data_IF_580893970477
#
_entry.id   IF_580893970477
#
_cell.length_a   1.000
_cell.length_b   1.000
_cell.length_c   1.000
_cell.angle_alpha   90.00
_cell.angle_beta   90.00
_cell.angle_gamma   90.00
#
_symmetry.space_group_name_H-M   'P 1'
#
loop_
_entity.id
_entity.type
_entity.pdbx_description
1 polymer ?
#
# COMPACT_ATOMS: atom_id res chain seq x y z
N UNK A 1 18.36 -25.42 -54.34
CA UNK A 1 18.54 -24.39 -53.00
C UNK A 1 17.77 -25.78 -52.15
N UNK A 2 17.98 -26.28 -51.53
CA UNK A 2 17.72 -27.61 -50.86
C UNK A 2 16.83 -27.41 -49.76
N UNK A 3 15.82 -28.39 -50.00
CA UNK A 3 14.28 -28.47 -48.73
C UNK A 3 15.02 -28.80 -47.43
N UNK A 4 16.02 -29.20 -47.06
CA UNK A 4 16.65 -28.93 -45.36
C UNK A 4 17.18 -28.29 -44.66
N UNK A 5 17.02 -27.30 -45.29
CA UNK A 5 17.47 -25.83 -44.34
C UNK A 5 16.30 -25.43 -43.83
N UNK A 6 14.97 -25.57 -43.80
CA UNK A 6 14.07 -24.88 -43.38
C UNK A 6 13.33 -25.79 -42.07
N UNK A 7 14.06 -27.08 -41.86
CA UNK A 7 13.23 -28.08 -41.15
C UNK A 7 14.33 -27.88 -39.23
N UNK A 8 15.45 -27.44 -39.45
CA UNK A 8 16.35 -27.01 -38.42
C UNK A 8 16.20 -25.79 -37.83
N UNK A 9 15.05 -24.70 -38.18
CA UNK A 9 15.17 -23.47 -37.89
C UNK A 9 13.79 -23.47 -36.87
N UNK A 10 13.13 -24.17 -36.78
CA UNK A 10 11.88 -24.08 -35.83
C UNK A 10 11.91 -25.48 -35.18
N UNK A 11 12.92 -26.25 -35.00
CA UNK A 11 12.98 -27.07 -33.51
C UNK A 11 13.96 -26.30 -32.36
N UNK A 12 14.68 -25.34 -32.82
CA UNK A 12 15.22 -24.29 -31.93
C UNK A 12 14.81 -23.74 -30.91
N UNK A 13 13.30 -23.31 -31.64
CA UNK A 13 12.67 -21.70 -30.66
C UNK A 13 11.51 -22.57 -30.04
N UNK A 14 11.89 -23.81 -29.99
CA UNK A 14 10.50 -25.08 -29.23
C UNK A 14 11.07 -24.99 -27.87
N UNK A 15 12.62 -25.85 -27.85
CA UNK A 15 12.97 -26.14 -26.39
C UNK A 15 13.46 -24.57 -25.33
N UNK A 16 13.51 -23.47 -26.02
CA UNK A 16 13.88 -22.51 -24.80
C UNK A 16 12.99 -21.78 -24.30
N UNK A 17 11.61 -21.63 -24.31
CA UNK A 17 10.40 -21.58 -23.36
C UNK A 17 10.34 -22.30 -22.45
N UNK A 18 10.46 -23.72 -22.54
CA UNK A 18 10.09 -24.13 -21.40
C UNK A 18 10.76 -25.01 -20.22
N UNK A 19 12.48 -24.69 -20.55
CA UNK A 19 12.52 -24.64 -19.27
C UNK A 19 12.28 -23.51 -18.11
N UNK A 20 11.89 -22.70 -18.21
CA UNK A 20 12.12 -21.23 -17.58
C UNK A 20 10.33 -20.54 -16.89
N UNK A 21 9.66 -21.70 -17.18
CA UNK A 21 8.16 -21.74 -16.44
C UNK A 21 7.94 -22.76 -15.62
N UNK A 22 8.82 -23.89 -15.25
CA UNK A 22 8.60 -24.74 -14.19
C UNK A 22 9.31 -24.66 -12.69
N UNK A 23 10.15 -23.69 -12.76
CA UNK A 23 10.99 -23.71 -11.90
C UNK A 23 11.03 -22.35 -10.92
N UNK A 24 10.42 -21.60 -11.58
CA UNK A 24 9.57 -20.14 -10.85
C UNK A 24 8.00 -20.98 -9.98
N UNK A 25 7.53 -22.22 -10.73
CA UNK A 25 6.09 -22.11 -10.18
C UNK A 25 6.54 -23.08 -9.02
N UNK A 26 7.30 -23.72 -8.72
CA UNK A 26 7.48 -24.57 -7.33
C UNK A 26 8.21 -23.93 -6.17
N UNK A 27 8.90 -22.45 -6.48
CA UNK A 27 9.40 -21.84 -5.25
C UNK A 27 8.09 -21.66 -4.58
N UNK A 28 6.99 -20.64 -5.54
CA UNK A 28 5.50 -19.91 -5.11
C UNK A 28 5.06 -20.51 -4.58
N UNK A 29 4.90 -22.65 -4.52
CA UNK A 29 4.13 -22.87 -3.73
C UNK A 29 4.11 -22.86 -1.98
N UNK A 30 5.59 -22.42 -1.34
CA UNK A 30 5.64 -22.31 -0.26
C UNK A 30 5.24 -21.38 0.52
N UNK A 31 4.70 -19.86 0.57
CA UNK A 31 4.39 -18.92 0.94
C UNK A 31 2.53 -18.99 0.76
N UNK A 32 2.40 -19.38 1.59
CA UNK A 32 0.91 -19.34 2.47
C UNK A 32 0.26 -17.85 2.86
N UNK A 33 0.20 -17.26 2.41
CA UNK A 33 -0.34 -15.49 2.79
C UNK A 33 -1.55 -16.10 3.86
N UNK A 34 -1.51 -14.95 4.87
CA UNK A 34 -2.54 -14.83 5.96
C UNK A 34 -3.76 -15.06 5.42
N UNK A 35 -4.86 -16.18 5.57
CA UNK A 35 -6.31 -16.41 5.53
C UNK A 35 -6.97 -14.88 5.39
N UNK A 36 -7.32 -13.90 4.26
CA UNK A 36 -8.16 -13.21 4.67
C UNK A 36 -9.34 -13.19 5.35
N UNK A 37 -9.85 -12.43 6.23
CA UNK A 37 -10.87 -12.61 6.71
C UNK A 37 -11.58 -11.38 6.92
N UNK A 38 -13.10 -12.24 7.04
CA UNK A 38 -13.73 -10.65 7.16
C UNK A 38 -13.54 -9.96 8.05
N UNK A 39 -13.62 -8.87 7.52
CA UNK A 39 -12.98 -6.98 8.53
C UNK A 39 -14.14 -7.02 9.57
N UNK A 40 -15.00 -7.30 9.59
CA UNK A 40 -16.41 -7.37 10.82
C UNK A 40 -16.67 -8.68 11.60
N UNK A 41 -15.50 -9.77 11.62
CA UNK A 41 -15.82 -10.70 11.98
C UNK A 41 -15.35 -10.35 13.81
N UNK A 42 -16.34 -10.61 14.61
CA UNK A 42 -15.97 -10.79 16.20
C UNK A 42 -14.97 -11.03 16.47
N UNK A 43 -14.38 -10.13 17.37
CA UNK A 43 -12.92 -10.03 17.85
C UNK A 43 -12.57 -11.18 18.98
N UNK A 44 -12.01 -12.34 18.85
CA UNK A 44 -11.56 -13.56 19.67
C UNK A 44 -11.14 -12.85 20.85
N UNK A 45 -10.41 -11.99 20.76
CA UNK A 45 -9.67 -11.10 21.95
C UNK A 45 -9.74 -9.80 22.24
N UNK A 46 -10.15 -9.34 23.21
CA UNK A 46 -11.02 -8.18 23.65
C UNK A 46 -9.85 -6.99 23.63
N UNK A 47 -8.83 -7.39 24.21
CA UNK A 47 -7.45 -6.36 24.32
C UNK A 47 -7.05 -6.26 22.78
N UNK A 48 -6.72 -5.45 22.15
CA UNK A 48 -6.60 -4.94 20.83
C UNK A 48 -5.07 -5.74 20.53
N UNK A 49 -4.08 -4.99 21.92
CA UNK A 49 -2.46 -5.00 21.72
C UNK A 49 -2.25 -6.40 22.01
N UNK A 50 -2.65 -7.17 22.95
CA UNK A 50 -2.52 -8.74 22.74
C UNK A 50 -2.51 -9.03 21.39
N UNK A 51 -4.36 -8.66 20.94
CA UNK A 51 -4.22 -9.77 19.53
C UNK A 51 -3.15 -9.03 18.45
N UNK A 52 -2.82 -8.05 18.44
CA UNK A 52 -1.70 -7.65 17.37
C UNK A 52 -0.59 -8.47 18.11
N UNK A 53 -0.04 -9.02 19.01
CA UNK A 53 1.25 -9.26 19.31
C UNK A 53 0.99 -10.77 18.95
N UNK A 54 -0.44 -11.45 19.26
CA UNK A 54 -0.17 -13.06 18.77
C UNK A 54 -0.27 -13.03 17.59
N UNK A 55 -0.55 -11.94 16.48
CA UNK A 55 -0.82 -12.03 14.88
C UNK A 55 0.81 -12.36 14.20
N UNK A 56 1.46 -11.73 15.12
CA UNK A 56 3.30 -11.88 14.40
C UNK A 56 3.24 -10.55 13.33
N UNK A 57 1.88 -9.93 13.00
CA UNK A 57 2.12 -8.84 12.26
C UNK A 57 3.50 -7.88 12.61
N UNK A 58 4.20 -7.36 11.51
CA UNK A 58 5.19 -5.97 11.76
C UNK A 58 4.54 -4.46 10.95
N UNK A 59 5.00 -3.71 11.26
CA UNK A 59 4.94 -2.65 9.77
C UNK A 59 6.38 -2.32 9.49
N UNK A 60 6.69 -2.08 8.65
CA UNK A 60 7.89 -0.64 7.87
C UNK A 60 7.34 0.71 8.09
N UNK A 61 8.22 1.17 8.71
CA UNK A 61 8.01 2.63 9.10
C UNK A 61 9.24 3.60 8.52
N UNK A 62 9.03 4.89 8.12
CA UNK A 62 10.32 5.43 7.77
C UNK A 62 9.99 6.39 8.93
N UNK A 63 10.64 6.93 9.86
CA UNK A 63 11.27 8.17 11.18
C UNK A 63 12.38 9.21 10.55
N UNK A 64 11.51 10.09 10.92
CA UNK A 64 12.24 10.77 11.01
C UNK A 64 13.54 11.07 12.20
N UNK A 65 14.84 11.19 11.59
CA UNK A 65 15.62 11.32 12.98
C UNK A 65 15.42 12.64 14.44
N UNK A 66 15.18 12.54 15.43
CA UNK A 66 15.22 13.49 16.20
C UNK A 66 15.22 15.54 15.42
N UNK A 67 14.28 15.99 15.16
CA UNK A 67 14.58 16.86 14.71
C UNK A 67 16.04 18.11 14.67
N UNK A 68 16.25 18.22 13.55
CA UNK A 68 17.39 18.86 12.84
C UNK A 68 17.07 20.61 13.71
N UNK A 69 17.74 21.05 13.96
CA UNK A 69 17.27 22.63 14.23
C UNK A 69 17.04 23.23 12.37
N UNK A 70 15.55 23.28 12.62
CA UNK A 70 15.38 23.96 11.31
C UNK A 70 15.75 25.53 10.60
N UNK A 71 16.20 25.83 11.74
CA UNK A 71 17.23 27.32 11.79
C UNK A 71 18.27 27.24 10.84
N UNK A 72 18.84 25.81 10.78
CA UNK A 72 19.73 25.05 9.78
C UNK A 72 19.61 24.85 8.59
N UNK A 73 18.43 24.59 8.17
CA UNK A 73 18.10 24.38 6.37
C UNK A 73 18.59 22.80 6.74
N UNK A 74 18.88 22.22 7.67
CA UNK A 74 19.06 20.73 7.38
C UNK A 74 17.79 20.10 6.88
N UNK A 75 17.53 19.81 5.77
CA UNK A 75 16.64 18.35 5.67
C UNK A 75 16.57 17.16 6.02
N UNK A 76 15.86 16.65 6.75
CA UNK A 76 16.04 15.18 7.01
C UNK A 76 16.05 14.16 6.68
N UNK A 77 17.00 13.75 6.52
CA UNK A 77 16.56 12.08 5.71
C UNK A 77 16.16 10.96 6.67
N UNK A 78 15.05 10.71 6.33
CA UNK A 78 14.43 9.48 7.17
C UNK A 78 15.00 8.30 6.87
N UNK A 79 15.23 7.13 7.79
CA UNK A 79 15.75 6.01 7.53
C UNK A 79 14.05 5.19 7.75
N UNK A 80 14.45 3.90 7.21
CA UNK A 80 13.19 3.05 7.60
C UNK A 80 13.49 1.87 9.13
N UNK A 81 12.67 1.64 9.72
CA UNK A 81 12.54 0.81 10.64
C UNK A 81 11.60 -0.49 10.52
N UNK A 82 11.33 -1.42 11.11
CA UNK A 82 10.60 -2.00 11.62
C UNK A 82 9.99 -2.34 13.21
N UNK A 83 8.48 -2.28 13.35
CA UNK A 83 8.29 -2.01 14.49
C UNK A 83 7.23 -3.64 14.57
N UNK A 84 6.74 -4.17 15.52
CA UNK A 84 6.07 -4.94 15.36
C UNK A 84 4.31 -4.21 15.98
N UNK A 85 3.59 -5.03 15.43
CA UNK A 85 2.22 -4.10 15.43
C UNK A 85 1.62 -4.24 16.55
N UNK A 86 2.36 -4.91 17.50
CA UNK A 86 1.48 -3.78 19.19
C UNK A 86 2.40 -2.95 19.69
N UNK A 87 3.55 -1.99 18.69
CA UNK A 87 3.94 -1.03 19.06
C UNK A 87 5.56 -2.01 19.83
N UNK A 88 5.90 -2.93 19.91
CA UNK A 88 7.28 -3.23 20.34
C UNK A 88 8.36 -3.69 19.02
N UNK A 89 9.17 -4.04 19.73
CA UNK A 89 10.43 -4.20 18.80
C UNK A 89 11.02 -3.59 18.02
N UNK A 90 10.95 -2.42 18.05
CA UNK A 90 11.79 -1.33 16.82
C UNK A 90 12.83 -1.69 16.42
N UNK A 91 13.07 -1.90 15.52
CA UNK A 91 14.58 -2.24 15.10
C UNK A 91 14.95 -0.85 13.78
N UNK A 92 16.04 -0.53 13.73
CA UNK A 92 16.28 -0.25 12.63
C UNK A 92 17.07 -0.92 11.39
N UNK A 93 16.44 -0.61 10.11
CA UNK A 93 16.69 -1.14 9.02
C UNK A 93 17.05 -0.40 7.99
N UNK A 94 17.10 0.31 7.68
CA UNK A 94 18.57 1.28 7.03
C UNK A 94 18.87 2.89 7.95
N UNK A 95 20.30 2.77 7.14
CA UNK A 95 21.10 3.55 8.32
C UNK A 95 22.10 4.46 6.83
N UNK A 96 21.21 5.41 6.31
CA UNK A 96 21.77 5.83 5.26
C UNK A 96 21.46 7.63 4.65
N UNK A 97 22.90 8.39 5.83
CA UNK A 97 22.55 9.86 6.11
C UNK A 97 22.16 10.59 5.29
N UNK A 98 22.56 10.03 3.80
CA UNK A 98 21.83 11.47 2.27
C UNK A 98 21.33 10.82 1.62
N UNK A 99 20.01 9.84 2.08
CA UNK A 99 19.00 9.56 1.48
C UNK A 99 17.97 9.40 2.62
N UNK A 100 16.11 10.25 2.29
CA UNK A 100 15.53 10.23 2.43
C UNK A 100 14.82 9.25 2.25
N UNK A 101 14.33 8.05 3.26
CA UNK A 101 13.85 6.61 2.55
C UNK A 101 12.35 6.65 3.13
N UNK A 102 11.45 6.53 2.20
CA UNK A 102 9.31 6.90 2.35
C UNK A 102 9.09 6.18 1.58
N UNK A 103 8.06 5.97 1.74
CA UNK A 103 6.65 5.34 1.17
C UNK A 103 6.83 4.14 0.88
N UNK A 104 7.20 3.48 2.19
CA UNK A 104 7.58 1.66 1.61
C UNK A 104 5.94 1.04 1.51
N UNK A 105 5.85 0.00 1.09
CA UNK A 105 4.96 -0.29 0.13
C UNK A 105 5.06 -2.27 0.49
N UNK A 106 4.51 -2.71 0.86
CA UNK A 106 4.50 -4.00 0.99
C UNK A 106 3.68 -5.23 -0.53
N UNK A 107 4.36 -5.77 -0.98
CA UNK A 107 3.74 -6.43 -1.91
C UNK A 107 2.56 -7.64 -1.70
N UNK A 108 1.36 -7.71 -2.28
CA UNK A 108 0.07 -8.87 -1.80
C UNK A 108 0.32 -9.72 -1.29
N UNK A 109 1.56 -10.56 -1.34
CA UNK A 109 2.18 -11.89 -1.22
C UNK A 109 3.14 -11.73 0.05
N UNK A 110 3.53 -10.29 0.37
CA UNK A 110 4.13 -10.38 1.62
C UNK A 110 5.74 -10.37 1.60
N UNK A 111 6.12 -11.14 0.26
CA UNK A 111 7.42 -11.18 0.30
C UNK A 111 8.48 -10.40 -0.15
N UNK A 112 7.68 -9.06 -0.28
CA UNK A 112 8.48 -7.83 -0.76
C UNK A 112 8.12 -6.59 -0.40
N UNK A 113 9.03 -5.42 0.07
CA UNK A 113 8.73 -4.36 0.24
C UNK A 113 9.10 -3.41 -1.30
N UNK A 114 8.58 -2.30 -1.57
CA UNK A 114 9.20 -1.45 -2.18
C UNK A 114 9.77 0.05 -1.41
N UNK A 115 10.66 0.87 -1.56
CA UNK A 115 10.32 2.03 -1.08
C UNK A 115 10.96 2.94 -1.53
N UNK A 116 10.76 4.46 -1.32
CA UNK A 116 11.36 5.95 -2.22
C UNK A 116 10.86 5.43 -3.86
N UNK A 117 9.37 5.54 -4.01
CA UNK A 117 8.26 5.39 -4.98
C UNK A 117 8.41 4.12 -5.88
N UNK A 118 9.10 2.75 -5.09
CA UNK A 118 9.71 2.19 -5.79
C UNK A 118 10.68 2.10 -6.69
N UNK A 119 11.46 2.75 -5.96
CA UNK A 119 13.46 2.68 -6.62
C UNK A 119 13.84 1.63 -5.86
N UNK A 120 13.59 1.35 -4.40
CA UNK A 120 14.30 0.05 -3.99
C UNK A 120 13.17 -0.88 -3.63
N UNK A 121 13.84 -2.52 -3.85
CA UNK A 121 13.35 -3.53 -3.26
C UNK A 121 13.53 -3.89 -2.30
N UNK A 122 13.03 -4.93 -1.26
CA UNK A 122 13.63 -5.68 -0.19
C UNK A 122 13.21 -7.07 0.10
N UNK A 123 13.83 -7.93 -0.30
CA UNK A 123 12.94 -9.07 0.18
C UNK A 123 12.89 -9.22 2.00
N UNK A 124 11.78 -9.72 2.01
CA UNK A 124 11.52 -9.50 3.28
C UNK A 124 11.76 -11.07 4.36
N UNK A 125 12.08 -11.87 3.67
CA UNK A 125 12.57 -12.89 4.81
C UNK A 125 14.19 -12.82 4.38
N UNK A 126 15.01 -12.26 3.58
CA UNK A 126 16.52 -12.13 3.60
C UNK A 126 16.80 -10.58 4.19
N UNK A 127 15.84 -9.22 4.28
CA UNK A 127 16.23 -8.00 4.29
C UNK A 127 17.37 -7.47 3.14
N UNK A 128 17.39 -8.32 2.27
CA UNK A 128 18.51 -7.55 1.08
C UNK A 128 17.67 -6.64 0.26
N UNK A 129 18.20 -5.82 -0.26
CA UNK A 129 17.86 -4.63 -0.71
C UNK A 129 18.64 -4.55 -2.03
N UNK A 130 17.74 -4.37 -3.79
CA UNK A 130 18.25 -4.27 -4.68
C UNK A 130 17.68 -3.16 -5.33
N UNK A 131 18.76 -1.84 -5.82
CA UNK A 131 17.62 -1.09 -6.94
C UNK A 131 16.87 -1.81 -8.25
N UNK A 132 15.21 -1.66 -8.22
CA UNK A 132 14.64 -1.20 -9.36
C UNK A 132 13.97 0.04 -9.74
N UNK A 133 13.65 -0.15 -11.17
CA UNK A 133 12.94 0.90 -11.81
C UNK A 133 11.47 1.18 -11.62
N UNK A 134 11.01 0.56 -10.49
CA UNK A 134 9.39 0.11 -10.23
C UNK A 134 8.59 1.65 -9.60
N UNK A 135 7.23 1.37 -9.03
CA UNK A 135 6.65 2.15 -8.11
C UNK A 135 6.11 1.36 -6.85
N UNK A 136 5.06 2.54 -6.26
CA UNK A 136 4.65 1.84 -4.80
C UNK A 136 3.16 0.68 -5.03
N UNK A 137 2.60 0.91 -6.04
CA UNK A 137 1.38 0.15 -6.39
C UNK A 137 1.40 -1.45 -7.22
N UNK A 138 1.17 -2.39 -6.41
CA UNK A 138 2.02 -3.43 -6.28
C UNK A 138 0.49 -4.03 -7.16
N UNK A 139 0.27 -4.91 -8.46
CA UNK A 139 -0.42 -6.38 -9.06
C UNK A 139 -0.38 -7.33 -7.90
N UNK A 140 -1.70 -7.92 -8.01
CA UNK A 140 -2.34 -8.38 -7.17
C UNK A 140 -1.41 -9.99 -7.01
N UNK A 141 -1.10 -10.42 -8.24
CA UNK A 141 -0.07 -11.54 -8.00
C UNK A 141 1.25 -11.53 -7.37
N UNK A 142 1.68 -10.32 -6.82
CA UNK A 142 3.03 -9.54 -6.77
C UNK A 142 4.23 -9.53 -7.36
N UNK A 143 4.47 -9.60 -8.67
CA UNK A 143 4.79 -9.67 -9.69
C UNK A 143 5.67 -8.84 -10.28
N UNK A 144 4.67 -7.57 -10.61
CA UNK A 144 4.85 -6.28 -10.92
C UNK A 144 4.27 -4.99 -10.27
N UNK A 145 5.00 -3.88 -10.49
CA UNK A 145 4.18 -2.85 -9.76
C UNK A 145 3.71 -1.62 -10.85
N UNK A 146 3.07 -1.11 -10.36
CA UNK A 146 2.41 -0.10 -11.42
C UNK A 146 2.20 1.00 -11.38
N UNK A 147 2.66 2.04 -12.36
CA UNK A 147 2.59 3.90 -12.08
C UNK A 147 1.60 4.52 -12.79
N UNK A 148 1.43 5.37 -12.71
CA UNK A 148 1.00 6.06 -13.28
C UNK A 148 1.60 7.67 -13.54
N UNK A 149 1.89 7.81 -14.96
CA UNK A 149 2.11 8.75 -15.34
C UNK A 149 2.24 9.60 -16.75
N UNK A 150 2.89 10.36 -16.68
CA UNK A 150 2.55 11.24 -18.45
C UNK A 150 2.07 10.47 -19.56
N UNK A 151 2.90 9.78 -19.53
CA UNK A 151 2.63 8.23 -20.62
C UNK A 151 1.44 7.28 -20.93
N UNK A 152 0.60 7.49 -19.42
CA UNK A 152 0.04 6.42 -18.38
C UNK A 152 0.24 5.61 -17.64
N UNK A 153 -0.53 4.46 -17.69
CA UNK A 153 0.08 3.33 -17.01
C UNK A 153 0.38 2.19 -17.33
N UNK A 154 1.84 2.38 -16.53
CA UNK A 154 3.03 1.59 -16.74
C UNK A 154 3.15 -0.18 -15.83
N UNK A 155 3.15 -0.96 -16.18
CA UNK A 155 3.59 -1.84 -16.02
C UNK A 155 5.04 -2.27 -15.55
N UNK A 156 6.01 -2.50 -14.19
CA UNK A 156 7.39 -2.93 -14.45
C UNK A 156 7.19 -4.52 -13.81
N UNK A 157 7.79 -5.26 -14.51
CA UNK A 157 8.24 -6.24 -13.67
C UNK A 157 9.39 -6.46 -13.45
N UNK A 158 9.01 -7.04 -11.65
CA UNK A 158 10.31 -6.59 -10.19
C UNK A 158 11.55 -7.37 -10.66
N UNK A 159 11.23 -8.68 -11.44
CA UNK A 159 12.51 -9.68 -11.89
C UNK A 159 13.65 -9.14 -13.24
N UNK A 160 12.51 -9.11 -14.10
CA UNK A 160 13.11 -8.66 -15.08
C UNK A 160 13.48 -6.92 -14.98
N UNK A 161 12.84 -5.84 -14.33
CA UNK A 161 12.64 -4.84 -14.64
C UNK A 161 11.89 -4.20 -15.90
N UNK A 162 11.57 -5.23 -16.81
CA UNK A 162 10.62 -5.29 -18.01
C UNK A 162 9.20 -4.08 -18.11
N UNK A 163 9.31 -3.23 -19.06
CA UNK A 163 8.34 -2.08 -18.85
C UNK A 163 7.34 -2.61 -19.56
N UNK A 164 5.99 -2.34 -19.34
CA UNK A 164 4.77 -3.00 -20.58
C UNK A 164 4.63 -1.63 -21.70
N UNK A 165 3.95 -1.62 -22.51
CA UNK A 165 3.33 -0.53 -23.48
C UNK A 165 2.20 0.41 -22.32
N UNK A 166 1.96 1.73 -22.43
CA UNK A 166 1.23 2.60 -21.62
C UNK A 166 0.01 2.44 -22.14
N UNK A 167 -0.84 2.21 -21.27
CA UNK A 167 -2.11 1.94 -21.13
C UNK A 167 -2.75 3.71 -21.30
N UNK A 168 -3.42 4.35 -21.83
CA UNK A 168 -3.65 6.07 -22.02
C UNK A 168 -4.74 6.05 -20.61
N UNK A 169 -4.29 7.40 -20.08
CA UNK A 169 -5.18 7.76 -19.31
C UNK A 169 -5.24 9.48 -19.97
N UNK A 170 -6.30 9.55 -19.49
CA UNK A 170 -6.79 11.07 -20.37
C UNK A 170 -6.55 12.40 -19.49
N UNK A 171 -6.50 12.52 -17.71
CA UNK A 171 -6.64 13.31 -16.95
C UNK A 171 -5.28 13.30 -16.52
N UNK A 172 -4.90 14.04 -15.45
CA UNK A 172 -3.24 13.84 -14.54
C UNK A 172 -4.50 12.97 -13.07
N UNK A 173 -3.89 11.98 -12.92
CA UNK A 173 -4.48 11.13 -11.97
C UNK A 173 -3.24 10.84 -11.10
N UNK A 174 -3.51 10.67 -9.51
CA UNK A 174 -3.00 9.98 -9.08
C UNK A 174 -3.06 8.36 -8.58
N UNK A 175 -2.34 7.53 -8.89
CA UNK A 175 -2.84 5.97 -8.67
C UNK A 175 -2.55 5.56 -7.42
N UNK A 176 -3.39 5.22 -6.85
CA UNK A 176 -3.44 4.94 -5.27
C UNK A 176 -3.48 3.62 -5.20
N UNK A 177 -4.25 2.56 -6.20
CA UNK A 177 -4.40 1.27 -5.78
C UNK A 177 -4.78 0.71 -6.75
N UNK A 178 -4.90 -0.78 -6.73
CA UNK A 178 -5.62 -1.69 -7.29
C UNK A 178 -6.19 -3.00 -7.10
N UNK A 179 -7.31 -3.17 -7.27
CA UNK A 179 -8.16 -4.40 -7.22
C UNK A 179 -7.66 -5.64 -6.78
N UNK A 180 -7.55 -6.88 -5.35
CA UNK A 180 -7.05 -8.15 -5.54
C UNK A 180 -7.03 -9.01 -6.70
N UNK A 181 -8.85 -8.42 -7.80
CA UNK A 181 -8.50 -9.74 -8.46
C UNK A 181 -7.81 -8.84 -10.30
N UNK A 182 -7.08 -8.05 -9.81
CA UNK A 182 -6.44 -7.27 -10.83
C UNK A 182 -7.42 -6.30 -11.22
N UNK A 183 -8.59 -5.99 -11.49
CA UNK A 183 -9.39 -5.50 -12.57
C UNK A 183 -9.58 -4.20 -12.58
N UNK A 184 -9.55 -3.68 -11.21
CA UNK A 184 -9.60 -2.16 -11.32
C UNK A 184 -8.70 -1.50 -10.68
N UNK A 185 -8.45 -0.03 -11.44
CA UNK A 185 -7.74 0.80 -10.58
C UNK A 185 -8.16 1.71 -9.75
N UNK A 186 -7.69 2.52 -8.76
CA UNK A 186 -8.35 3.56 -8.06
C UNK A 186 -7.28 4.68 -8.04
N UNK A 187 -8.02 5.90 -7.98
CA UNK A 187 -7.33 6.98 -8.42
C UNK A 187 -7.57 8.13 -7.19
N UNK A 188 -6.61 9.00 -6.76
CA UNK A 188 -6.77 10.36 -6.28
C UNK A 188 -6.84 11.12 -7.42
N UNK A 189 -7.88 12.13 -7.55
CA UNK A 189 -8.05 13.38 -8.78
C UNK A 189 -8.16 14.54 -7.98
N UNK A 190 -6.89 15.49 -7.51
CA UNK A 190 -6.78 16.66 -7.27
C UNK A 190 -7.40 17.68 -8.11
N UNK A 191 -8.42 18.46 -7.72
CA UNK A 191 -9.11 19.43 -8.60
C UNK A 191 -8.74 20.87 -8.20
N UNK A 192 -7.74 21.16 -8.57
CA UNK A 192 -6.62 22.65 -8.38
C UNK A 192 -7.65 23.68 -8.13
N UNK A 193 -9.13 23.47 -8.79
CA UNK A 193 -9.73 24.66 -8.44
C UNK A 193 -10.66 24.87 -7.10
N UNK A 194 -10.54 23.90 -6.57
CA UNK A 194 -11.23 24.02 -5.40
C UNK A 194 -10.49 23.23 -4.20
N UNK A 195 -9.05 22.74 -4.39
CA UNK A 195 -8.75 22.72 -3.28
C UNK A 195 -9.37 20.82 -2.58
N UNK A 196 -10.07 20.41 -3.63
CA UNK A 196 -11.02 18.83 -3.20
C UNK A 196 -10.40 18.14 -4.22
N UNK A 197 -10.09 17.15 -3.62
CA UNK A 197 -9.64 15.77 -4.37
C UNK A 197 -10.77 14.99 -4.52
N UNK A 198 -11.15 13.94 -5.34
CA UNK A 198 -11.97 12.55 -5.82
C UNK A 198 -11.10 11.76 -6.00
N UNK A 199 -12.10 10.59 -5.51
CA UNK A 199 -11.75 9.51 -5.49
C UNK A 199 -12.38 8.71 -6.82
N UNK A 200 -11.92 8.18 -7.71
CA UNK A 200 -12.49 7.38 -8.96
C UNK A 200 -11.66 6.81 -9.60
N UNK A 201 -11.78 5.82 -10.40
CA UNK A 201 -12.15 4.27 -10.68
C UNK A 201 -11.59 3.94 -12.08
N UNK A 202 -11.30 3.02 -11.95
CA UNK A 202 -10.84 2.89 -13.92
C UNK A 202 -10.85 1.60 -14.03
N UNK A 203 -11.38 0.56 -15.26
CA UNK A 203 -10.79 -0.99 -15.67
C UNK A 203 -9.72 -0.84 -15.28
N UNK A 204 -8.80 -1.73 -15.38
CA UNK A 204 -7.50 -2.51 -15.30
C UNK A 204 -6.37 -2.19 -16.65
N UNK A 205 -7.66 -2.35 -17.51
CA UNK A 205 -7.63 -2.79 -18.94
C UNK A 205 -7.30 -1.48 -19.78
N UNK A 206 -7.84 -0.40 -18.99
CA UNK A 206 -8.28 0.51 -20.14
C UNK A 206 -9.54 1.04 -19.85
N UNK A 207 -9.77 2.14 -20.60
CA UNK A 207 -11.24 2.89 -20.47
C UNK A 207 -11.43 4.27 -19.70
N UNK A 208 -12.53 4.82 -19.79
CA UNK A 208 -13.39 5.81 -18.82
C UNK A 208 -13.30 5.53 -17.77
N UNK A 209 -12.55 6.92 -17.08
CA UNK A 209 -12.49 7.39 -15.85
C UNK A 209 -14.01 7.36 -15.34
N UNK A 210 -14.27 6.61 -14.03
CA UNK A 210 -15.98 6.83 -13.15
C UNK A 210 -15.30 7.58 -12.17
N UNK A 211 -16.08 8.60 -11.92
CA UNK A 211 -15.98 9.20 -10.84
C UNK A 211 -16.75 8.43 -9.47
N UNK A 212 -16.29 8.36 -8.18
CA UNK A 212 -17.04 8.02 -7.22
C UNK A 212 -17.85 9.02 -6.41
N UNK A 213 -18.96 8.81 -5.77
CA UNK A 213 -19.51 9.80 -5.54
C UNK A 213 -19.46 10.37 -4.55
N UNK A 214 -18.98 11.65 -3.75
CA UNK A 214 -18.57 12.00 -2.53
C UNK A 214 -18.99 11.50 -1.28
N UNK A 215 -18.87 11.16 -0.40
CA UNK A 215 -18.99 11.06 0.55
C UNK A 215 -19.83 12.51 1.42
N UNK A 216 -21.39 12.30 1.74
CA UNK A 216 -22.07 13.30 2.35
C UNK A 216 -21.35 13.84 3.45
N UNK A 217 -20.47 15.13 3.35
CA UNK A 217 -19.47 15.90 4.65
C UNK A 217 -18.50 16.69 3.19
N UNK A 218 -18.60 16.88 2.25
CA UNK A 218 -17.47 18.17 1.77
C UNK A 218 -16.13 18.28 1.86
N UNK A 219 -15.75 17.29 3.02
CA UNK A 219 -14.39 17.01 3.21
C UNK A 219 -13.46 16.46 2.29
N UNK A 220 -12.25 16.70 1.48
CA UNK A 220 -11.48 16.49 0.72
C UNK A 220 -11.16 14.76 0.98
N UNK A 221 -11.57 14.25 0.16
CA UNK A 221 -11.75 12.99 -0.22
C UNK A 221 -10.56 12.10 -0.35
N UNK A 222 -9.43 11.68 0.07
CA UNK A 222 -8.38 11.15 -0.46
C UNK A 222 -7.78 9.68 0.13
N UNK A 223 -6.54 9.36 -0.52
CA UNK A 223 -5.78 7.86 0.03
C UNK A 223 -6.64 6.59 0.18
N UNK A 224 -7.25 6.70 -0.97
CA UNK A 224 -8.14 5.48 -1.28
C UNK A 224 -6.96 3.95 -0.99
N UNK A 225 -7.53 3.33 -0.19
CA UNK A 225 -6.52 1.70 -0.43
C UNK A 225 -7.85 0.36 -0.60
N UNK A 226 -7.54 -0.01 -1.25
CA UNK A 226 -8.70 -1.78 -1.03
C UNK A 226 -7.78 -2.55 0.26
N UNK A 227 -9.17 -3.34 0.14
CA UNK A 227 -9.19 -4.40 1.11
C UNK A 227 -8.45 -5.54 0.58
N UNK A 228 -8.00 -6.76 1.24
CA UNK A 228 -7.02 -7.64 0.23
C UNK A 228 -7.61 -8.75 -0.13
N UNK A 229 -9.22 -8.67 0.16
CA UNK A 229 -9.92 -9.42 -1.20
C UNK A 229 -10.60 -8.28 -2.09
N UNK A 230 -10.50 -7.24 -1.97
CA UNK A 230 -10.99 -6.26 -3.10
C UNK A 230 -12.37 -5.87 -2.77
N UNK A 231 -13.20 -6.77 -1.63
CA UNK A 231 -14.62 -6.29 -1.59
C UNK A 231 -14.19 -5.08 -0.84
N UNK A 232 -13.97 -4.44 0.04
CA UNK A 232 -14.00 -3.73 0.57
C UNK A 232 -13.29 -1.81 0.13
N UNK A 233 -13.04 -0.90 0.23
CA UNK A 233 -12.11 -0.30 0.33
C UNK A 233 -12.45 1.06 1.98
N UNK A 234 -11.06 1.45 1.68
CA UNK A 234 -10.79 2.89 3.01
C UNK A 234 -10.42 3.75 2.01
N UNK A 235 -10.36 5.35 2.89
CA UNK A 235 -9.86 6.47 2.76
C UNK A 235 -9.99 7.32 3.74
N UNK A 236 -9.25 8.47 3.82
CA UNK A 236 -9.36 9.64 4.17
C UNK A 236 -11.02 10.44 3.98
N UNK A 237 -11.92 10.57 5.46
CA UNK A 237 -12.72 10.98 5.31
C UNK A 237 -13.07 11.91 6.56
N UNK A 238 -12.94 13.60 6.61
CA UNK A 238 -13.38 14.50 7.51
C UNK A 238 -12.66 14.36 9.11
N UNK A 239 -11.54 13.93 8.83
CA UNK A 239 -10.13 13.32 9.74
C UNK A 239 -10.43 12.35 10.43
N UNK A 240 -10.82 11.35 9.64
CA UNK A 240 -11.53 9.97 10.47
C UNK A 240 -11.09 8.70 9.28
N UNK A 241 -11.39 7.65 9.22
CA UNK A 241 -10.98 6.47 8.15
C UNK A 241 -12.19 6.28 8.05
N UNK A 242 -12.75 5.79 6.48
CA UNK A 242 -14.23 5.72 6.22
C UNK A 242 -13.75 4.57 5.46
N UNK A 243 -14.79 3.24 6.11
CA UNK A 243 -15.01 2.25 4.64
C UNK A 243 -16.26 1.95 4.01
N UNK A 244 -15.81 1.57 3.04
CA UNK A 244 -17.22 0.75 2.55
C UNK A 244 -17.02 0.00 1.54
N UNK A 245 -17.99 -1.12 0.99
CA UNK A 245 -18.08 -1.98 -0.32
C UNK A 245 -17.69 -1.19 -1.38
N UNK A 246 -17.22 -2.03 -2.04
CA UNK A 246 -16.63 -1.84 -3.19
C UNK A 246 -17.37 -2.57 -4.18
N UNK A 247 -17.98 -1.56 -5.26
CA UNK A 247 -19.11 -2.12 -6.24
C UNK A 247 -18.87 -1.32 -7.70
N UNK A 248 -18.18 -1.84 -8.55
CA UNK A 248 -18.12 -0.96 -9.77
C UNK A 248 -19.36 -0.52 -10.54
N UNK A 249 -20.38 -1.65 -10.12
CA UNK A 249 -21.69 -1.21 -10.84
C UNK A 249 -22.94 -0.36 -10.28
N UNK A 250 -22.27 -0.35 -8.99
CA UNK A 250 -22.86 0.86 -7.73
C UNK A 250 -22.11 1.65 -7.32
N UNK A 251 -21.74 2.98 -8.56
CA UNK A 251 -20.81 3.71 -8.14
C UNK A 251 -21.22 5.15 -7.26
N UNK A 252 -22.75 5.49 -7.22
CA UNK A 252 -23.20 5.98 -6.63
C UNK A 252 -23.63 5.65 -5.39
N UNK A 253 -23.12 4.39 -4.34
CA UNK A 253 -23.36 3.85 -2.96
C UNK A 253 -22.76 5.14 -1.89
N UNK A 254 -24.14 4.85 -0.96
CA UNK A 254 -24.18 6.16 0.52
C UNK A 254 -23.63 5.63 1.22
N UNK A 255 -23.15 4.41 1.23
CA UNK A 255 -23.22 3.63 2.18
C UNK A 255 -21.61 3.42 3.17
N UNK A 256 -21.18 4.53 2.68
CA UNK A 256 -20.00 4.32 3.52
C UNK A 256 -19.78 5.31 4.97
N UNK A 257 -19.17 4.25 5.57
CA UNK A 257 -19.04 4.47 7.14
C UNK A 257 -17.83 4.56 7.65
N UNK A 258 -17.58 6.16 8.70
CA UNK A 258 -16.57 6.34 9.35
C UNK A 258 -16.16 5.60 10.76
N UNK A 259 -14.94 4.62 10.91
CA UNK A 259 -15.07 3.81 11.52
C UNK A 259 -14.05 3.83 12.72
N UNK A 260 -13.23 4.74 12.09
CA UNK A 260 -12.20 5.42 13.07
C UNK A 260 -13.13 6.78 13.99
N UNK A 261 -12.65 6.53 15.37
CA UNK A 261 -13.69 7.23 16.40
C UNK A 261 -13.07 8.86 15.50
N UNK A 262 -14.04 10.00 14.99
CA UNK A 262 -13.32 11.65 15.01
C UNK A 262 -12.96 12.24 16.39
N UNK A 263 -11.59 12.43 16.79
CA UNK A 263 -11.44 13.67 17.62
C UNK A 263 -12.35 14.41 17.10
N UNK A 264 -13.46 15.11 17.56
CA UNK A 264 -13.62 16.22 17.67
C UNK A 264 -13.18 17.49 16.84
N UNK A 265 -12.34 16.84 16.08
CA UNK A 265 -11.49 18.13 15.41
C UNK A 265 -11.84 18.12 13.78
N UNK A 266 -12.60 19.10 13.67
CA UNK A 266 -13.31 20.13 12.13
C UNK A 266 -11.47 20.73 11.34
N UNK A 267 -10.59 19.53 11.84
CA UNK A 267 -9.90 20.21 10.33
C UNK A 267 -10.04 19.67 8.92
N UNK A 268 -9.87 21.23 8.68
CA UNK A 268 -9.76 20.72 7.41
C UNK A 268 -8.21 20.76 6.30
N UNK A 269 -8.47 19.61 5.71
CA UNK A 269 -7.48 19.48 4.88
C UNK A 269 -6.22 18.40 5.29
N UNK A 270 -6.65 17.66 6.68
CA UNK A 270 -5.01 16.66 6.94
C UNK A 270 -5.95 15.13 6.90
N UNK A 271 -5.17 14.26 6.24
CA UNK A 271 -5.75 12.99 5.42
C UNK A 271 -4.89 12.42 6.40
N UNK A 272 -5.44 10.76 7.61
CA UNK A 272 -5.35 10.27 7.92
C UNK A 272 -4.89 8.50 6.79
N UNK A 273 -3.75 8.80 5.90
CA UNK A 273 -3.74 7.33 5.33
C UNK A 273 -4.06 5.77 5.86
N UNK A 274 -5.48 5.24 5.40
CA UNK A 274 -5.56 3.98 6.12
C UNK A 274 -4.67 3.07 5.07
N UNK A 275 -4.19 1.79 5.61
CA UNK A 275 -3.36 1.37 5.52
C UNK A 275 -4.12 -0.08 6.07
N UNK A 276 -4.13 -1.23 4.83
CA UNK A 276 -5.01 -2.60 5.01
C UNK A 276 -3.89 -3.46 5.49
N UNK A 277 -3.87 -4.38 6.32
CA UNK A 277 -3.44 -5.14 7.02
C UNK A 277 -3.48 -6.51 5.82
N UNK A 278 -2.76 -7.42 5.43
CA UNK A 278 -2.60 -8.65 4.33
C UNK A 278 -3.82 -9.40 5.25
N UNK A 279 -4.48 -9.34 6.61
CA UNK A 279 -5.53 -10.57 6.39
C UNK A 279 -7.19 -9.68 6.39
N UNK A 280 -7.13 -8.53 6.40
CA UNK A 280 -8.04 -7.22 6.08
C UNK A 280 -8.94 -6.85 7.63
N UNK A 281 -8.33 -7.43 8.46
CA UNK A 281 -8.91 -7.03 10.36
C UNK A 281 -8.44 -5.72 10.53
N UNK A 282 -7.21 -5.64 10.24
CA UNK A 282 -6.78 -4.28 10.70
C UNK A 282 -6.48 -2.89 9.43
N UNK A 283 -6.70 -1.83 10.13
CA UNK A 283 -6.01 -0.86 9.28
C UNK A 283 -5.21 0.24 10.32
N UNK A 284 -3.69 0.26 9.35
CA UNK A 284 -2.38 1.66 10.16
C UNK A 284 -3.33 2.69 9.56
N UNK A 285 -3.17 3.36 10.60
CA UNK A 285 -3.64 5.28 10.00
C UNK A 285 -2.39 6.22 11.29
N UNK A 286 -2.42 7.38 10.39
CA UNK A 286 -1.48 8.75 11.19
C UNK A 286 -3.13 9.14 11.63
N UNK A 287 -2.92 9.21 13.27
CA UNK A 287 -3.90 10.08 13.45
C UNK A 287 -3.88 11.61 14.02
N UNK A 288 -4.43 12.64 12.95
CA UNK A 288 -4.05 13.84 13.26
C UNK A 288 -4.81 14.62 14.46
N UNK A 289 -3.61 15.47 15.14
CA UNK A 289 -4.21 15.94 16.36
C UNK A 289 -5.21 17.23 16.00
N UNK A 290 -6.27 17.15 17.03
CA UNK A 290 -7.19 18.27 16.82
C UNK A 290 -6.80 20.21 16.18
N UNK A 291 -5.12 20.08 16.90
CA UNK A 291 -4.58 21.70 16.94
C UNK A 291 -3.93 21.58 14.96
N UNK A 292 -4.28 20.67 14.30
CA UNK A 292 -4.14 21.04 12.79
C UNK A 292 -2.68 21.08 12.38
N UNK A 293 -1.89 20.61 13.62
CA UNK A 293 -0.40 20.77 13.09
C UNK A 293 0.09 19.11 12.53
N UNK A 294 0.21 19.07 11.47
CA UNK A 294 0.29 18.09 11.10
C UNK A 294 2.14 17.27 10.96
N UNK A 295 2.78 18.20 10.92
CA UNK A 295 4.09 18.74 11.06
C UNK A 295 4.84 18.26 12.30
N UNK A 296 3.76 17.97 13.54
CA UNK A 296 4.40 17.85 15.65
C UNK A 296 3.70 17.11 15.70
N UNK A 297 4.07 15.32 16.02
CA UNK A 297 3.71 14.24 16.52
C UNK A 297 2.17 13.65 16.08
N UNK A 298 2.00 13.21 14.72
CA UNK A 298 0.51 12.83 14.25
C UNK A 298 1.11 11.08 14.51
N UNK A 299 0.49 10.67 15.87
CA UNK A 299 0.71 9.44 16.10
C UNK A 299 0.14 8.04 15.10
N UNK A 300 1.47 7.08 15.13
CA UNK A 300 0.45 5.93 14.38
C UNK A 300 0.11 5.04 14.87
N UNK A 301 -1.07 4.75 14.51
CA UNK A 301 -2.46 4.31 15.23
C UNK A 301 -2.40 2.66 14.42
N UNK A 302 -3.04 1.80 14.67
CA UNK A 302 -4.12 0.73 14.47
C UNK A 302 -5.52 0.86 14.63
N UNK A 303 -6.23 0.16 14.00
CA UNK A 303 -7.33 0.32 14.14
C UNK A 303 -8.27 -1.35 13.49
N UNK A 304 -8.77 -1.93 14.69
CA UNK A 304 -9.61 -2.88 14.47
C UNK A 304 -10.75 -2.52 13.98
N UNK A 305 -11.05 -3.05 12.39
CA UNK A 305 -12.12 -3.03 11.64
C UNK A 305 -13.79 -3.35 12.20
N UNK A 306 -13.26 -4.22 13.25
CA UNK A 306 -14.52 -5.24 13.39
C UNK A 306 -15.47 -4.32 14.61
N UNK A 307 -14.66 -3.03 15.28
CA UNK A 307 -15.41 -2.73 16.52
C UNK A 307 -14.87 -0.90 16.72
N UNK A 308 -13.99 -0.70 16.15
CA UNK A 308 -13.58 0.48 15.90
C UNK A 308 -12.24 0.82 17.33
N UNK A 309 -12.10 -0.21 17.58
CA UNK A 309 -10.94 0.09 18.99
C UNK A 309 -9.91 0.46 17.76
N UNK A 310 -8.74 1.37 18.72
CA UNK A 310 -7.63 1.66 18.12
C UNK A 310 -6.39 2.23 18.62
N UNK A 311 -5.21 1.51 18.96
CA UNK A 311 -4.00 1.72 19.95
C UNK A 311 -3.17 2.42 18.90
N UNK A 312 -2.45 3.03 19.41
CA UNK A 312 -1.36 4.06 19.36
C UNK A 312 -0.25 2.99 19.46
N UNK A 313 0.83 2.83 18.07
CA UNK A 313 2.11 2.12 18.54
C UNK A 313 3.19 3.15 17.90
N UNK A 314 3.23 4.16 17.87
CA UNK A 314 4.28 5.23 17.19
C UNK A 314 5.49 4.93 18.21
N UNK A 315 6.52 4.81 17.78
CA UNK A 315 7.56 5.10 19.14
C UNK A 315 8.06 6.38 19.30
N UNK A 316 8.44 6.61 20.72
CA UNK A 316 9.41 7.72 20.81
C UNK A 316 10.23 8.61 19.92
N UNK A 317 9.66 10.01 19.73
CA UNK A 317 10.25 10.68 18.42
C UNK A 317 9.92 10.09 16.93
N UNK A 318 8.71 9.56 16.65
CA UNK A 318 8.40 9.70 15.92
C UNK A 318 7.76 10.43 15.38
N UNK A 319 8.12 11.55 14.28
CA UNK A 319 7.63 12.50 13.56
C UNK A 319 6.90 11.63 11.76
N UNK A 320 5.71 11.23 11.95
CA UNK A 320 5.30 10.69 10.77
C UNK A 320 4.50 11.19 9.76
N UNK A 321 4.82 10.93 8.60
CA UNK A 321 4.20 11.06 7.47
C UNK A 321 3.02 9.93 6.80
N UNK A 322 2.21 10.44 6.52
CA UNK A 322 0.41 9.68 6.20
C UNK A 322 1.24 8.95 5.33
N UNK A 323 2.37 8.71 4.60
CA UNK A 323 2.55 7.72 3.40
C UNK A 323 3.94 6.93 4.10
N UNK A 324 4.78 7.36 5.34
CA UNK A 324 5.57 6.15 5.87
C UNK A 324 5.45 5.14 6.52
N UNK A 325 4.91 4.33 6.24
CA UNK A 325 3.98 2.94 6.52
C UNK A 325 3.46 2.14 5.91
N UNK A 326 3.57 0.64 6.02
CA UNK A 326 3.05 -0.55 5.75
C UNK A 326 2.90 -1.90 5.97
N UNK A 327 1.84 -2.73 6.07
CA UNK A 327 1.71 -3.40 6.90
C UNK A 327 2.98 -4.96 6.05
N UNK A 328 4.05 -5.45 7.35
CA UNK A 328 4.49 -6.97 6.97
C UNK A 328 3.88 -7.97 7.39
N UNK A 329 3.24 -9.12 6.77
CA UNK A 329 2.35 -10.16 6.94
C UNK A 329 3.65 -10.94 8.28
N UNK A 330 3.17 -12.04 9.08
CA UNK A 330 3.76 -12.65 9.74
C UNK A 330 4.99 -13.77 8.67
N UNK A 331 6.11 -14.44 8.56
CA UNK A 331 6.77 -14.91 8.42
C UNK A 331 5.71 -16.71 8.46
N UNK A 332 5.06 -17.26 7.10
CA UNK A 332 4.80 -18.30 7.21
C UNK A 332 5.35 -19.27 8.02
N UNK A 333 5.53 -19.37 9.04
CA UNK A 333 5.82 -20.91 9.45
C UNK A 333 6.43 -21.98 8.51
N UNK A 334 7.07 -22.85 7.69
CA UNK A 334 6.83 -23.34 7.35
C UNK A 334 7.42 -24.71 8.45
N UNK A 335 5.59 -25.21 8.19
CA UNK A 335 5.56 -26.54 9.20
C UNK A 335 6.68 -27.40 8.51
N UNK A 336 7.25 -27.81 9.33
CA UNK A 336 8.58 -29.38 9.10
C UNK A 336 7.78 -30.44 8.59
#
# INVERSE_FOLDING_TARGET
>A
MNVYSKIALLLALGVAAACHGEENQSIRAKWQMPAVCDPFAKPRIQDLKQELRETGYRLVIAIHPRSPDESKGQTLSRDLYIINADGTGLTQFTNTPHEDERAPRTSPNGEFFTYNQGKYLVDVKTLKTKKIDGDYVWTPDSNRTVQCGREGIVYTDISTGQRSVPIPVKQNVWLADMTSDGKWFIFEIRNYLGRQYTIDFMPSKGGDIQKMPNYPGNFGECHPAFSPDGKWMCWSAGGGIAIRKFDPSLPNGTDGKIISPPDNAKVMGQDPCGRWSHCGRYIAYVKIPSNGSWRVHSPLCILRVADGKSITISPPGWVGHHWDYDWIPPASESKP
#
